data_IF_507388735273
#
_entry.id   IF_507388735273
#
_cell.length_a   1.000
_cell.length_b   1.000
_cell.length_c   1.000
_cell.angle_alpha   90.00
_cell.angle_beta   90.00
_cell.angle_gamma   90.00
#
_symmetry.space_group_name_H-M   'P 1'
#
loop_
_entity.id
_entity.type
_entity.pdbx_description
1 polymer ?
#
# COMPACT_ATOMS: atom_id res chain seq x y z
N UNK A 1 5.37 -21.00 3.44
CA UNK A 1 6.62 -20.27 4.14
C UNK A 1 6.79 -18.57 2.74
N UNK A 2 6.60 -18.68 1.85
CA UNK A 2 7.47 -17.95 0.99
C UNK A 2 6.83 -16.81 0.79
N UNK A 3 5.11 -16.82 0.56
CA UNK A 3 3.82 -15.77 0.40
C UNK A 3 4.00 -14.76 2.20
N UNK A 4 4.48 -15.29 3.14
CA UNK A 4 4.57 -15.25 4.43
C UNK A 4 5.46 -13.73 4.25
N UNK A 5 6.59 -14.25 4.08
CA UNK A 5 8.26 -13.42 3.82
C UNK A 5 7.71 -12.26 3.05
N UNK A 6 6.99 -12.77 2.18
CA UNK A 6 6.98 -11.75 0.79
C UNK A 6 6.07 -10.56 1.01
N UNK A 7 4.89 -10.63 1.71
CA UNK A 7 4.13 -10.09 2.73
C UNK A 7 4.60 -8.83 4.11
N UNK A 8 5.74 -9.73 4.75
CA UNK A 8 6.43 -8.44 5.95
C UNK A 8 7.19 -7.75 4.71
N UNK A 9 8.48 -8.38 4.04
CA UNK A 9 9.28 -7.72 3.23
C UNK A 9 9.20 -6.51 1.89
N UNK A 10 7.59 -6.74 1.30
CA UNK A 10 7.53 -6.07 -0.35
C UNK A 10 5.76 -5.56 0.45
N UNK A 11 5.20 -5.78 0.96
CA UNK A 11 3.92 -5.58 0.79
C UNK A 11 3.28 -4.82 1.95
N UNK A 12 4.77 -4.23 3.02
CA UNK A 12 4.36 -3.51 4.16
C UNK A 12 3.75 -4.52 5.28
N UNK A 13 3.83 -5.71 5.55
CA UNK A 13 3.26 -5.87 7.03
C UNK A 13 4.10 -5.66 8.14
N UNK A 14 5.41 -5.61 7.91
CA UNK A 14 6.27 -5.38 9.14
C UNK A 14 6.43 -3.94 9.52
N UNK A 15 6.27 -3.19 8.47
CA UNK A 15 6.43 -1.65 9.01
C UNK A 15 4.63 -1.57 9.68
N UNK A 16 3.78 -2.62 9.92
CA UNK A 16 2.41 -1.86 10.14
C UNK A 16 2.22 -2.03 11.36
N UNK A 17 2.06 -0.77 12.05
CA UNK A 17 1.51 -0.93 13.90
C UNK A 17 0.08 -0.05 13.85
N UNK A 18 -1.08 -1.16 14.09
CA UNK A 18 -2.41 -0.62 14.27
C UNK A 18 -2.55 -0.48 16.07
N UNK A 19 -2.90 0.61 16.29
CA UNK A 19 -3.14 1.00 17.65
C UNK A 19 -4.91 0.52 18.03
N UNK A 20 -5.60 0.57 16.68
CA UNK A 20 -6.94 0.17 16.60
C UNK A 20 -7.26 -1.00 15.55
N UNK A 21 -8.67 -1.86 16.65
CA UNK A 21 -8.87 -3.15 15.54
C UNK A 21 -9.39 -2.60 14.16
N UNK A 22 -10.49 -1.90 13.73
CA UNK A 22 -10.65 -1.39 12.52
C UNK A 22 -9.02 -0.85 11.75
N UNK A 23 -8.10 -0.05 12.39
CA UNK A 23 -6.96 0.28 11.34
C UNK A 23 -6.43 -1.06 11.01
N UNK A 24 -6.44 -2.35 12.20
CA UNK A 24 -5.40 -3.21 11.19
C UNK A 24 -6.88 -4.38 10.77
N UNK A 25 -7.93 -4.07 10.67
CA UNK A 25 -8.76 -4.74 9.69
C UNK A 25 -8.81 -4.40 7.77
N UNK A 26 -8.77 -2.88 8.27
CA UNK A 26 -8.61 -2.27 6.70
C UNK A 26 -6.54 -2.67 6.19
N UNK A 27 -5.94 -2.63 6.91
CA UNK A 27 -4.74 -2.75 6.62
C UNK A 27 -4.85 -4.23 6.16
N UNK A 28 -5.24 -5.29 6.55
CA UNK A 28 -5.43 -6.89 6.36
C UNK A 28 -6.45 -6.73 5.04
N UNK A 29 -7.09 -5.83 5.03
CA UNK A 29 -8.06 -6.31 3.59
C UNK A 29 -7.09 -5.32 2.27
N UNK A 30 -6.43 -4.65 2.55
CA UNK A 30 -5.45 -3.99 1.59
C UNK A 30 -3.95 -4.90 1.24
N UNK A 31 -3.55 -5.52 2.37
CA UNK A 31 -2.54 -6.54 2.39
C UNK A 31 -2.74 -7.61 1.44
N UNK A 32 -4.26 -8.52 1.36
CA UNK A 32 -4.77 -9.17 0.99
C UNK A 32 -5.30 -8.93 -0.70
N UNK A 33 -5.83 -7.42 -1.13
CA UNK A 33 -5.72 -6.92 -2.26
C UNK A 33 -4.17 -7.08 -2.86
N UNK A 34 -3.18 -6.63 -2.30
CA UNK A 34 -1.89 -6.45 -2.92
C UNK A 34 -1.52 -7.85 -3.18
N UNK A 35 -1.33 -8.66 -2.26
CA UNK A 35 -0.89 -10.02 -2.24
C UNK A 35 -1.90 -10.64 -3.43
N UNK A 36 -3.18 -10.32 -3.74
CA UNK A 36 -3.85 -11.13 -4.77
C UNK A 36 -3.52 -10.63 -6.11
N UNK A 37 -3.40 -9.29 -6.31
CA UNK A 37 -2.74 -8.30 -7.41
C UNK A 37 -1.33 -9.30 -7.88
N UNK A 38 -0.87 -9.04 -7.26
CA UNK A 38 0.52 -9.92 -7.24
C UNK A 38 0.53 -11.42 -7.69
N UNK A 39 -0.29 -12.35 -7.18
CA UNK A 39 -0.99 -13.10 -7.43
C UNK A 39 -1.09 -13.35 -9.35
N UNK A 40 -2.38 -12.38 -9.52
CA UNK A 40 -2.48 -12.35 -10.87
C UNK A 40 -1.35 -12.06 -11.86
N UNK A 41 -0.83 -11.05 -11.27
CA UNK A 41 0.41 -10.44 -12.72
C UNK A 41 1.56 -11.82 -12.60
N UNK A 42 1.60 -13.09 -11.60
CA UNK A 42 2.25 -13.58 -11.87
C UNK A 42 1.93 -14.77 -12.70
N UNK A 43 0.27 -15.18 -12.36
CA UNK A 43 -0.26 -16.07 -13.30
C UNK A 43 -0.03 -15.71 -14.72
N UNK A 44 -0.97 -14.23 -15.03
CA UNK A 44 -0.67 -13.68 -16.50
C UNK A 44 0.65 -13.88 -17.06
N UNK A 45 1.61 -13.61 -16.19
CA UNK A 45 2.91 -13.54 -17.12
C UNK A 45 3.26 -14.75 -17.16
N UNK A 46 3.24 -16.07 -16.00
CA UNK A 46 3.54 -17.36 -16.79
C UNK A 46 2.50 -17.58 -17.86
N UNK A 47 1.55 -17.50 -18.09
CA UNK A 47 0.57 -17.58 -19.37
C UNK A 47 1.20 -17.39 -20.22
N UNK A 48 1.73 -15.90 -20.76
CA UNK A 48 1.89 -15.27 -21.56
C UNK A 48 3.63 -15.13 -21.99
N UNK A 49 4.04 -15.96 -21.60
CA UNK A 49 5.56 -15.44 -21.27
C UNK A 49 6.19 -16.39 -22.48
N UNK A 50 7.05 -15.35 -23.49
CA UNK A 50 8.26 -15.92 -24.28
C UNK A 50 9.46 -16.40 -23.16
N UNK A 51 9.93 -17.97 -23.81
CA UNK A 51 10.97 -18.39 -22.94
C UNK A 51 12.29 -17.99 -24.15
N UNK A 52 12.86 -17.33 -23.71
CA UNK A 52 14.12 -17.10 -24.67
C UNK A 52 15.14 -18.28 -24.32
N UNK A 53 15.38 -19.48 -24.91
CA UNK A 53 16.24 -20.63 -24.65
C UNK A 53 17.45 -20.04 -24.62
N UNK A 54 18.10 -18.83 -25.17
CA UNK A 54 19.42 -18.59 -25.58
C UNK A 54 19.95 -18.26 -23.73
N UNK A 55 18.96 -17.57 -23.61
CA UNK A 55 18.91 -17.09 -22.00
C UNK A 55 19.10 -18.40 -21.06
N UNK A 56 18.33 -19.02 -21.24
CA UNK A 56 18.51 -20.36 -20.42
C UNK A 56 19.85 -20.70 -20.31
N UNK A 57 20.77 -21.07 -21.61
CA UNK A 57 21.66 -21.81 -21.83
C UNK A 57 22.82 -20.94 -21.39
N UNK A 58 22.93 -19.37 -21.37
CA UNK A 58 23.68 -18.26 -21.25
C UNK A 58 24.04 -18.33 -19.27
N UNK A 59 22.94 -18.82 -18.71
CA UNK A 59 22.75 -19.09 -17.06
C UNK A 59 23.10 -20.29 -16.72
N UNK A 60 23.22 -21.13 -17.47
CA UNK A 60 23.00 -22.93 -17.12
C UNK A 60 22.23 -23.49 -16.47
N UNK A 61 20.70 -23.18 -16.20
CA UNK A 61 20.04 -23.30 -15.77
C UNK A 61 19.05 -23.70 -16.38
N UNK A 62 18.78 -24.73 -16.17
CA UNK A 62 17.23 -25.64 -16.94
C UNK A 62 15.79 -24.79 -17.19
N UNK A 63 15.55 -24.48 -15.99
CA UNK A 63 13.96 -23.47 -15.78
C UNK A 63 14.69 -21.99 -15.37
N UNK A 64 14.70 -21.20 -16.24
CA UNK A 64 14.24 -19.53 -15.88
C UNK A 64 13.43 -19.06 -14.48
N UNK A 65 13.98 -18.64 -13.42
CA UNK A 65 13.08 -18.12 -12.51
C UNK A 65 11.80 -16.92 -12.86
N UNK A 66 10.80 -17.50 -12.14
CA UNK A 66 9.59 -17.01 -12.01
C UNK A 66 9.37 -15.43 -11.77
N UNK A 67 8.90 -14.62 -11.65
CA UNK A 67 8.59 -13.10 -11.78
C UNK A 67 8.53 -13.46 -10.02
N UNK A 68 9.61 -12.72 -9.14
CA UNK A 68 9.13 -12.15 -7.91
C UNK A 68 8.53 -11.03 -7.74
N UNK A 69 8.25 -10.37 -6.37
CA UNK A 69 7.51 -9.46 -5.82
C UNK A 69 8.30 -8.23 -6.23
N UNK A 70 9.44 -8.71 -5.86
CA UNK A 70 10.18 -7.36 -5.83
C UNK A 70 10.06 -6.92 -7.33
N UNK A 71 10.31 -7.92 -8.23
CA UNK A 71 10.35 -7.91 -9.72
C UNK A 71 9.25 -6.66 -9.72
N UNK A 72 7.93 -7.36 -9.66
CA UNK A 72 6.09 -6.72 -9.84
C UNK A 72 6.32 -5.25 -9.02
N UNK A 73 6.94 -5.41 -8.27
CA UNK A 73 7.05 -3.71 -7.51
C UNK A 73 8.01 -2.87 -8.37
N UNK A 74 9.00 -3.22 -9.36
CA UNK A 74 9.76 -2.44 -9.67
C UNK A 74 9.08 -2.40 -11.18
N UNK A 75 8.27 -2.73 -11.37
CA UNK A 75 7.56 -2.98 -12.57
C UNK A 75 6.47 -1.57 -12.10
N UNK A 76 6.04 -1.88 -11.08
CA UNK A 76 4.62 -1.37 -10.58
C UNK A 76 5.55 0.62 -10.61
N UNK A 77 6.47 0.54 -10.20
CA UNK A 77 7.29 1.92 -10.09
C UNK A 77 7.57 2.70 -11.51
N UNK A 78 7.75 1.76 -12.39
CA UNK A 78 7.91 2.13 -13.35
C UNK A 78 6.78 2.49 -14.22
N UNK A 79 5.80 1.71 -14.44
CA UNK A 79 4.68 2.01 -14.85
C UNK A 79 4.07 3.43 -14.66
N UNK A 80 4.03 3.30 -12.89
CA UNK A 80 3.04 4.45 -12.10
C UNK A 80 4.19 4.99 -11.39
N UNK A 81 5.48 5.81 -11.75
CA UNK A 81 5.99 7.17 -11.62
C UNK A 81 5.02 7.62 -10.52
N UNK A 82 5.97 7.78 -8.95
CA UNK A 82 5.22 9.03 -7.88
C UNK A 82 5.63 10.37 -8.91
N UNK A 83 4.27 10.95 -8.60
CA UNK A 83 4.78 12.78 -9.04
C UNK A 83 5.33 13.18 -8.52
N UNK A 84 6.80 14.08 -8.95
CA UNK A 84 7.73 14.50 -8.51
C UNK A 84 7.27 15.95 -8.28
N UNK A 85 7.26 16.06 -7.27
CA UNK A 85 6.41 17.41 -6.75
C UNK A 85 7.82 18.76 -6.55
N UNK A 86 7.26 19.44 -6.98
CA UNK A 86 8.48 20.33 -6.52
C UNK A 86 8.13 21.02 -5.16
N UNK A 87 9.16 21.66 -3.95
CA UNK A 87 9.22 21.51 -2.76
C UNK A 87 8.14 22.74 -2.72
N UNK A 88 7.83 23.75 -2.98
CA UNK A 88 6.57 24.20 -3.08
C UNK A 88 5.33 23.81 -3.24
N UNK A 89 5.13 22.73 -4.32
CA UNK A 89 4.12 21.80 -4.39
C UNK A 89 4.26 21.40 -2.92
N UNK A 90 4.94 20.20 -2.16
CA UNK A 90 5.12 19.91 -1.01
C UNK A 90 4.51 20.84 -0.21
N UNK A 91 4.98 21.79 0.29
CA UNK A 91 4.69 22.72 0.66
C UNK A 91 3.61 22.93 0.86
N UNK A 92 2.44 23.64 0.17
CA UNK A 92 1.02 23.78 -0.38
C UNK A 92 0.57 22.72 0.36
N UNK A 93 0.64 20.93 -0.44
CA UNK A 93 -0.33 19.80 0.27
C UNK A 93 -0.25 19.97 1.78
N UNK A 94 0.73 19.91 2.16
CA UNK A 94 1.34 19.90 3.77
C UNK A 94 0.39 21.11 4.46
N UNK A 95 0.49 22.10 3.93
CA UNK A 95 -0.66 23.14 4.53
C UNK A 95 -1.95 22.55 4.60
N UNK A 96 -2.36 22.61 3.23
CA UNK A 96 -3.88 21.99 3.10
C UNK A 96 -4.16 20.79 3.93
N UNK A 97 -3.59 19.75 4.37
CA UNK A 97 -3.79 18.66 5.19
C UNK A 97 -3.66 19.06 6.23
N UNK A 98 -2.97 20.12 6.65
CA UNK A 98 -2.88 21.05 8.19
C UNK A 98 -4.02 21.59 8.45
N UNK A 99 -4.62 22.66 7.82
CA UNK A 99 -6.07 23.31 7.61
C UNK A 99 -6.97 22.08 7.44
N UNK A 100 -7.29 21.15 7.01
CA UNK A 100 -7.92 20.05 7.49
C UNK A 100 -8.27 19.35 8.33
N UNK A 101 -6.85 18.67 9.13
CA UNK A 101 -7.36 18.14 10.23
C UNK A 101 -7.32 19.35 11.06
N UNK A 102 -7.25 20.65 11.06
CA UNK A 102 -7.69 21.54 12.10
C UNK A 102 -8.86 21.91 12.03
N UNK A 103 -9.82 21.82 11.19
CA UNK A 103 -11.25 22.00 10.36
C UNK A 103 -11.93 20.77 10.92
N UNK A 104 -11.41 19.50 10.50
CA UNK A 104 -11.88 18.20 11.15
C UNK A 104 -11.92 18.50 12.74
N UNK A 105 -10.85 19.00 13.68
CA UNK A 105 -11.03 18.62 14.78
C UNK A 105 -11.93 19.68 15.49
N UNK A 106 -12.02 20.78 15.11
CA UNK A 106 -13.11 21.82 15.19
C UNK A 106 -14.23 21.45 14.91
N UNK A 107 -14.78 20.94 14.24
CA UNK A 107 -16.41 20.46 13.89
C UNK A 107 -16.08 19.15 14.69
N UNK A 108 -15.11 18.36 15.19
CA UNK A 108 -15.83 16.98 16.19
C UNK A 108 -15.62 17.68 17.94
N UNK A 109 -14.84 18.68 18.09
CA UNK A 109 -15.34 19.55 19.26
C UNK A 109 -16.66 20.13 19.14
N UNK A 110 -17.11 20.95 18.54
CA UNK A 110 -18.43 21.32 18.36
C UNK A 110 -19.54 20.35 18.61
N UNK A 111 -19.48 19.51 17.11
CA UNK A 111 -20.12 18.56 17.85
C UNK A 111 -20.57 17.59 19.18
N UNK A 112 -19.55 17.37 19.96
CA UNK A 112 -19.11 17.32 21.42
C UNK A 112 -20.12 18.29 22.01
N UNK A 113 -19.61 19.56 22.51
CA UNK A 113 -20.17 21.10 22.69
C UNK A 113 -21.97 21.06 22.65
N UNK A 114 -22.09 20.47 21.09
CA UNK A 114 -23.69 20.20 20.92
C UNK A 114 -24.26 18.74 21.09
N UNK A 115 -23.35 17.84 21.76
CA UNK A 115 -23.92 16.75 22.65
C UNK A 115 -23.75 16.41 23.85
N UNK A 116 -23.01 17.82 24.83
CA UNK A 116 -23.46 17.97 25.88
C UNK A 116 -25.31 17.79 26.38
N UNK A 117 -25.95 17.51 26.92
CA UNK A 117 -27.74 17.52 27.06
C UNK A 117 -27.57 18.81 28.05
N UNK A 118 -27.97 19.97 28.15
CA UNK A 118 -28.25 20.90 29.18
C UNK A 118 -29.44 19.97 29.81
N UNK A 119 -28.88 18.57 30.94
CA UNK A 119 -29.49 17.87 31.72
C UNK A 119 -28.76 17.41 32.60
N UNK A 120 -28.38 19.20 33.53
CA UNK A 120 -27.75 18.88 34.92
C UNK A 120 -28.92 20.05 35.28
N UNK A 121 -29.78 20.39 35.38
CA UNK A 121 -30.75 21.24 36.61
C UNK A 121 -32.14 20.12 36.30
N UNK A 122 -32.20 19.07 37.17
CA UNK A 122 -33.16 18.77 38.47
C UNK A 122 -33.00 17.98 38.97
#
# INVERSE_FOLDING_TARGET
ERANQDAKSEIGWDEFQAQKYRAWQHHLSLTTLACWFVTAVKLDFERNREVDPELAKQFEIEVLPMLSVANIRLLLMTVMPLRELTIGQVIEQIVEHFLNRVRSTKSRLKKLDNCTPRCAMV
#
